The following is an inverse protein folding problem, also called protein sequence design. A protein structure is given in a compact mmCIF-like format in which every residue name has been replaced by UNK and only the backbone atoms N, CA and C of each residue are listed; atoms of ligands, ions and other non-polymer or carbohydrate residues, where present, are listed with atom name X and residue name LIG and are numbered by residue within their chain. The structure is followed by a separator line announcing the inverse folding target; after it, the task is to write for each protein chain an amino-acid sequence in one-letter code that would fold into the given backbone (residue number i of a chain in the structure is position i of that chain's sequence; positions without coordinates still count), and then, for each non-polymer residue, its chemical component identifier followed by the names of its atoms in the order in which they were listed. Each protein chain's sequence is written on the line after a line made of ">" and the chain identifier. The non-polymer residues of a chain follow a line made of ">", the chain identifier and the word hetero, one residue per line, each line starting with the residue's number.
data_IF_118023232973
#
_entry.id   IF_118023232973
#
_cell.length_a   1.000
_cell.length_b   1.000
_cell.length_c   1.000
_cell.angle_alpha   90.00
_cell.angle_beta   90.00
_cell.angle_gamma   90.00
#
_symmetry.space_group_name_H-M   'P 1'
#
loop_
_entity.id
_entity.type
_entity.pdbx_description
1 polymer ?
#
# COMPACT_ATOMS: atom_id res chain seq x y z
N UNK A 1 11.02 -19.42 4.66
CA UNK A 1 10.23 -17.96 4.97
C UNK A 1 11.33 -17.72 6.25
N UNK A 2 12.06 -16.13 5.91
CA UNK A 2 13.04 -16.01 7.21
C UNK A 2 12.22 -15.68 7.84
N UNK A 3 12.99 -15.95 9.39
CA UNK A 3 12.10 -15.62 10.62
C UNK A 3 12.54 -14.05 11.25
N UNK A 4 12.13 -13.52 11.94
CA UNK A 4 12.31 -12.23 12.09
C UNK A 4 13.80 -11.85 12.44
N UNK A 5 14.07 -12.84 13.23
CA UNK A 5 15.82 -12.61 13.84
C UNK A 5 16.72 -12.11 12.15
N UNK A 6 16.09 -13.32 11.14
CA UNK A 6 17.15 -13.21 10.48
C UNK A 6 16.80 -11.75 9.24
N UNK A 7 15.25 -11.39 9.54
CA UNK A 7 15.26 -10.33 8.48
C UNK A 7 16.41 -9.12 8.62
N UNK A 8 15.52 -8.98 10.48
CA UNK A 8 16.30 -7.60 10.95
C UNK A 8 17.79 -7.90 10.35
N UNK A 9 18.72 -9.41 10.94
CA UNK A 9 20.00 -9.06 10.51
C UNK A 9 20.77 -8.77 9.04
N UNK A 10 19.47 -9.55 8.22
CA UNK A 10 19.80 -8.91 6.62
C UNK A 10 19.61 -7.16 6.54
N UNK A 11 19.03 -6.76 7.39
CA UNK A 11 18.77 -5.33 7.41
C UNK A 11 20.05 -4.35 7.73
N UNK A 12 20.44 -5.09 8.93
CA UNK A 12 21.66 -4.28 9.76
C UNK A 12 23.03 -4.86 8.70
N UNK A 13 23.08 -5.64 7.95
CA UNK A 13 24.43 -6.06 7.18
C UNK A 13 24.23 -5.23 6.14
N UNK A 14 22.75 -5.07 5.57
CA UNK A 14 22.80 -4.41 4.47
C UNK A 14 22.80 -2.56 4.53
N UNK A 15 22.80 -2.36 5.62
CA UNK A 15 22.89 -0.99 6.24
C UNK A 15 24.16 -0.14 6.49
N UNK A 16 25.21 -1.34 6.30
CA UNK A 16 26.39 -1.18 7.26
C UNK A 16 27.27 -1.34 5.42
N UNK A 17 26.78 -2.03 5.02
CA UNK A 17 27.14 -1.97 3.49
C UNK A 17 26.90 -1.21 2.29
N UNK A 18 25.86 -0.46 2.64
CA UNK A 18 25.42 0.32 1.65
C UNK A 18 24.35 1.51 2.20
N UNK A 19 24.21 2.52 1.36
CA UNK A 19 22.77 3.09 1.77
C UNK A 19 21.80 2.60 0.95
N UNK A 20 20.78 2.93 1.96
CA UNK A 20 19.31 1.88 1.81
C UNK A 20 18.40 2.86 1.16
N UNK A 21 17.30 2.68 0.66
CA UNK A 21 16.70 3.99 0.02
C UNK A 21 15.36 3.19 -0.04
N UNK A 22 13.91 3.90 1.28
CA UNK A 22 12.97 3.10 1.09
C UNK A 22 12.18 4.48 -0.38
N UNK A 23 10.48 3.73 -0.24
CA UNK A 23 9.64 4.16 -1.23
C UNK A 23 9.20 4.85 -1.14
N UNK A 24 8.51 6.49 -2.23
CA UNK A 24 8.16 7.58 -2.20
C UNK A 24 7.02 7.49 -1.39
N UNK A 25 6.09 8.48 -1.83
CA UNK A 25 4.61 9.02 -1.09
C UNK A 25 3.77 8.25 -1.95
N UNK A 26 3.56 6.90 -1.50
CA UNK A 26 2.55 6.26 -2.04
C UNK A 26 1.12 7.66 -2.21
N UNK A 27 0.13 8.01 -1.03
CA UNK A 27 -0.60 8.48 -1.53
C UNK A 27 -0.58 9.67 -2.19
N UNK A 28 0.14 10.40 -2.62
CA UNK A 28 0.15 10.93 -3.54
C UNK A 28 0.20 10.62 -5.07
N UNK A 29 0.92 9.78 -5.41
CA UNK A 29 0.63 8.73 -6.50
C UNK A 29 -0.55 8.05 -6.57
N UNK A 30 -1.19 7.43 -5.49
CA UNK A 30 -2.82 7.03 -5.92
C UNK A 30 -3.17 8.19 -6.38
N UNK A 31 -3.05 9.73 -5.36
CA UNK A 31 -4.56 10.54 -6.50
C UNK A 31 -4.09 11.09 -8.09
N UNK A 32 -3.25 10.46 -8.07
CA UNK A 32 -2.99 10.15 -9.61
C UNK A 32 -3.63 9.73 -10.46
N UNK A 33 -4.53 8.91 -10.07
CA UNK A 33 -5.35 7.76 -10.62
C UNK A 33 -6.61 8.39 -10.72
N UNK A 34 -7.11 9.32 -10.05
CA UNK A 34 -7.84 10.30 -9.94
C UNK A 34 -9.06 9.43 -9.66
N UNK A 35 -8.88 8.25 -8.80
CA UNK A 35 -9.81 7.32 -8.43
C UNK A 35 -11.55 7.73 -7.96
N UNK A 36 -12.31 7.20 -7.93
CA UNK A 36 -13.55 7.38 -7.92
C UNK A 36 -14.36 6.76 -6.36
N UNK A 37 -15.65 7.16 -6.33
CA UNK A 37 -15.83 5.88 -4.94
C UNK A 37 -16.19 4.90 -5.18
N UNK A 38 -16.71 4.61 -6.12
CA UNK A 38 -16.94 2.75 -6.73
C UNK A 38 -15.66 2.59 -7.14
N UNK A 39 -14.11 3.48 -7.43
CA UNK A 39 -13.08 2.17 -7.15
C UNK A 39 -12.70 2.02 -5.76
N UNK A 40 -13.39 2.67 -4.67
CA UNK A 40 -13.16 2.73 -3.44
C UNK A 40 -13.49 1.24 -2.76
N UNK A 41 -14.99 0.99 -3.24
CA UNK A 41 -15.79 0.57 -2.70
C UNK A 41 -15.98 -1.11 -3.36
N UNK A 42 -15.77 -1.06 -4.74
CA UNK A 42 -15.10 -2.17 -5.10
C UNK A 42 -17.00 -3.28 -5.20
N UNK A 43 -16.72 -4.18 -5.30
CA UNK A 43 -17.55 -4.94 -5.14
C UNK A 43 -18.34 -5.45 -3.34
N UNK A 44 -17.34 -5.57 -2.85
CA UNK A 44 -17.02 -5.87 -1.05
C UNK A 44 -17.79 -5.00 -0.54
N UNK A 45 -17.76 -3.09 -0.50
CA UNK A 45 -18.12 -2.33 0.16
C UNK A 45 -19.59 -1.60 -0.63
N UNK A 46 -19.50 -1.53 -2.03
CA UNK A 46 -21.08 -1.57 -2.48
C UNK A 46 -21.93 -0.82 -1.74
N UNK A 47 -22.44 -1.86 -0.74
CA UNK A 47 -24.02 -1.26 -0.07
C UNK A 47 -23.25 -0.85 1.62
N UNK A 48 -22.13 -0.21 1.68
CA UNK A 48 -21.66 0.35 2.87
C UNK A 48 -22.29 2.01 3.01
N UNK A 49 -22.93 2.28 4.10
CA UNK A 49 -23.95 3.81 4.24
C UNK A 49 -23.08 4.63 4.22
N UNK A 50 -21.46 4.86 3.97
CA UNK A 50 -21.00 6.32 3.77
C UNK A 50 -19.78 5.96 3.13
N UNK A 51 -19.11 7.23 2.84
CA UNK A 51 -18.30 7.44 1.69
C UNK A 51 -17.03 7.23 2.14
N UNK A 52 -16.25 6.14 1.28
CA UNK A 52 -14.71 4.97 1.47
C UNK A 52 -14.05 5.83 0.43
N UNK A 53 -14.26 6.95 -0.16
CA UNK A 53 -13.21 7.70 -0.94
C UNK A 53 -11.50 8.36 -0.21
N UNK A 54 -10.34 7.89 -0.44
CA UNK A 54 -9.38 8.67 0.48
C UNK A 54 -9.14 7.35 1.61
N UNK A 55 -9.76 6.38 1.70
CA UNK A 55 -9.41 5.10 2.67
C UNK A 55 -8.48 4.14 1.95
N UNK A 56 -7.00 4.39 1.65
CA UNK A 56 -6.23 3.49 0.65
C UNK A 56 -6.04 2.39 0.65
N UNK A 57 -6.27 1.99 2.27
CA UNK A 57 -6.25 0.86 2.87
C UNK A 57 -6.96 -0.71 1.51
N UNK A 58 -8.00 0.21 1.72
CA UNK A 58 -9.35 -0.60 0.86
C UNK A 58 -9.02 -0.86 -0.84
N UNK A 59 -7.96 -0.08 -1.43
CA UNK A 59 -7.85 -0.43 -2.53
C UNK A 59 -6.34 -1.67 -2.28
N UNK A 60 -5.96 -2.13 -1.29
CA UNK A 60 -5.07 -3.51 -1.50
C UNK A 60 -6.45 -4.60 -1.81
N UNK A 61 -7.62 -4.15 -1.23
CA UNK A 61 -8.95 -5.43 -1.72
C UNK A 61 -9.24 -5.36 -3.01
N UNK A 62 -9.87 -3.81 -3.19
CA UNK A 62 -11.26 -3.53 -4.29
C UNK A 62 -9.98 -3.06 -5.42
N UNK A 63 -9.07 -2.16 -5.46
CA UNK A 63 -7.96 -2.41 -6.47
C UNK A 63 -6.69 -2.65 -6.94
N UNK A 64 -6.20 -4.01 -6.48
CA UNK A 64 -5.19 -4.24 -6.03
C UNK A 64 -3.57 -3.79 -7.14
N UNK A 65 -4.05 -3.83 -8.14
CA UNK A 65 -3.57 -3.28 -9.30
C UNK A 65 -3.25 -1.90 -9.28
N UNK A 66 -3.58 -1.27 -8.27
CA UNK A 66 -3.30 0.06 -8.23
C UNK A 66 -1.84 0.22 -6.83
N UNK A 67 -2.13 -0.67 -5.89
CA UNK A 67 -0.94 -0.74 -5.21
C UNK A 67 0.00 -1.49 -5.67
N UNK A 68 0.04 -2.61 -5.98
CA UNK A 68 1.06 -3.29 -6.93
C UNK A 68 2.43 -2.88 -7.23
#
# INVERSE_FOLDING_TARGET
>A
MMDRQERIQTLLVSLDDRILILDGAMGTMIQAYRLSEDDYRGDRFRDWERDVKGNNDLLTITRPQVIR
#
